data_IF_657353211399
#
_entry.id   IF_657353211399
#
_cell.length_a   1.000
_cell.length_b   1.000
_cell.length_c   1.000
_cell.angle_alpha   90.00
_cell.angle_beta   90.00
_cell.angle_gamma   90.00
#
_symmetry.space_group_name_H-M   'P 1'
#
loop_
_entity.id
_entity.type
_entity.pdbx_description
1 polymer ?
#
# COMPACT_ATOMS: atom_id res chain seq x y z
N UNK A 1 -0.26 -18.92 -0.57
CA UNK A 1 0.95 -18.29 -0.10
C UNK A 1 -0.37 -17.23 0.80
N UNK A 2 0.48 -16.79 2.28
CA UNK A 2 0.20 -15.61 2.70
C UNK A 2 0.49 -14.48 1.67
N UNK A 3 -0.37 -13.80 1.85
CA UNK A 3 0.21 -12.20 1.47
C UNK A 3 -0.44 -10.95 2.59
N UNK A 4 -0.23 -9.89 2.34
CA UNK A 4 -0.57 -8.46 3.30
C UNK A 4 -1.29 -7.79 2.50
N UNK A 5 -2.85 -7.55 2.51
CA UNK A 5 -3.34 -6.46 1.84
C UNK A 5 -4.09 -5.35 3.06
N UNK A 6 -3.61 -4.57 2.37
CA UNK A 6 -3.22 -2.70 2.51
C UNK A 6 -4.57 -2.43 2.21
N UNK A 7 -5.56 -1.66 2.59
CA UNK A 7 -6.80 -1.24 2.75
C UNK A 7 -7.09 -0.06 3.12
N UNK A 8 -7.07 1.08 2.52
CA UNK A 8 -6.86 2.61 2.82
C UNK A 8 -8.10 3.13 3.05
N UNK A 9 -8.86 2.76 2.80
CA UNK A 9 -10.54 2.75 2.89
C UNK A 9 -11.12 2.25 4.36
N UNK A 10 -11.08 1.17 4.69
CA UNK A 10 -11.01 0.10 5.88
C UNK A 10 -10.08 0.80 6.96
N UNK A 11 -9.34 1.21 6.37
CA UNK A 11 -7.44 1.52 7.31
C UNK A 11 -7.18 0.28 7.92
N UNK A 12 -6.84 -0.87 7.05
CA UNK A 12 -6.66 -1.92 7.96
C UNK A 12 -5.55 -2.52 7.04
N UNK A 13 -4.56 -3.67 7.80
CA UNK A 13 -3.77 -4.32 7.02
C UNK A 13 -4.01 -6.03 7.59
N UNK A 14 -4.30 -6.75 6.67
CA UNK A 14 -4.46 -8.06 6.77
C UNK A 14 -3.77 -9.10 6.37
N UNK A 15 -3.52 -9.88 6.40
CA UNK A 15 -3.02 -11.22 5.78
C UNK A 15 -4.25 -12.07 5.13
N UNK A 16 -3.81 -12.52 3.65
CA UNK A 16 -5.17 -13.33 2.49
C UNK A 16 -4.09 -13.67 1.99
N UNK A 17 -4.65 -14.89 1.54
CA UNK A 17 -4.32 -15.80 0.96
C UNK A 17 -4.52 -15.80 -0.86
N UNK A 18 -3.27 -16.23 -1.50
CA UNK A 18 -2.99 -16.25 -2.79
C UNK A 18 -2.65 -17.79 -3.31
N UNK A 19 -2.99 -18.06 -4.69
CA UNK A 19 -2.30 -19.48 -4.61
C UNK A 19 -1.23 -18.90 -4.64
N UNK A 20 -0.87 -20.74 -4.21
CA UNK A 20 0.65 -21.47 -4.43
C UNK A 20 1.33 -21.50 -5.54
N UNK A 21 0.34 -22.26 -6.31
CA UNK A 21 0.05 -22.89 -7.35
C UNK A 21 -0.57 -22.86 -8.66
N UNK A 22 -0.61 -22.67 -9.89
CA UNK A 22 -1.35 -22.43 -10.46
C UNK A 22 -1.66 -20.55 -11.32
N UNK A 23 -2.38 -20.37 -11.56
CA UNK A 23 -2.94 -18.51 -11.70
C UNK A 23 -3.03 -17.99 -10.50
N UNK A 24 -2.55 -17.36 -10.40
CA UNK A 24 -2.41 -16.35 -9.19
C UNK A 24 -3.49 -14.63 -9.58
N UNK A 25 -3.25 -14.24 -10.68
CA UNK A 25 -3.90 -13.42 -11.26
C UNK A 25 -5.66 -13.09 -10.88
N UNK A 26 -6.26 -14.23 -10.79
CA UNK A 26 -8.00 -14.01 -10.51
C UNK A 26 -8.04 -13.52 -8.90
N UNK A 27 -6.87 -13.83 -8.01
CA UNK A 27 -6.89 -13.77 -6.44
C UNK A 27 -6.43 -12.27 -6.06
N UNK A 28 -5.17 -12.12 -7.18
CA UNK A 28 -4.90 -10.59 -6.92
C UNK A 28 -5.58 -9.57 -7.04
N UNK A 29 -6.52 -9.41 -8.53
CA UNK A 29 -7.38 -8.66 -9.11
C UNK A 29 -8.71 -8.47 -8.15
N UNK A 30 -9.06 -9.62 -7.47
CA UNK A 30 -9.94 -9.92 -6.05
C UNK A 30 -9.70 -9.10 -4.77
N UNK A 31 -8.26 -8.93 -4.68
CA UNK A 31 -7.87 -8.36 -3.36
C UNK A 31 -7.83 -6.90 -3.89
N UNK A 32 -7.06 -6.56 -4.74
CA UNK A 32 -7.15 -4.96 -5.40
C UNK A 32 -8.01 -4.30 -5.88
N UNK A 33 -9.23 -5.11 -6.16
CA UNK A 33 -10.51 -4.61 -7.13
C UNK A 33 -10.45 -3.57 -8.45
N UNK A 34 -8.87 -4.30 -9.15
CA UNK A 34 -8.66 -3.92 -10.50
C UNK A 34 -9.07 -4.33 -11.66
N UNK A 35 -8.47 -3.57 -13.05
CA UNK A 35 -8.54 -4.17 -14.30
C UNK A 35 -7.28 -4.39 -14.51
N UNK A 36 -6.37 -3.68 -14.02
CA UNK A 36 -4.96 -3.73 -14.34
C UNK A 36 -4.36 -3.67 -13.12
N UNK A 37 -3.01 -3.80 -13.25
CA UNK A 37 -2.33 -3.70 -11.60
C UNK A 37 -0.54 -3.58 -12.35
N UNK A 38 0.28 -2.77 -11.30
CA UNK A 38 1.33 -2.34 -11.52
C UNK A 38 1.95 -3.32 -10.09
N UNK A 39 3.41 -3.36 -10.23
CA UNK A 39 4.25 -3.74 -9.16
C UNK A 39 5.40 -3.27 -8.52
N UNK A 40 5.48 -2.13 -7.49
CA UNK A 40 6.53 -1.28 -7.08
C UNK A 40 7.15 -2.21 -5.99
N UNK A 41 8.51 -2.29 -6.44
CA UNK A 41 9.43 -3.54 -5.50
C UNK A 41 9.67 -2.54 -4.56
N UNK A 42 9.80 -3.15 -2.95
CA UNK A 42 10.27 -2.30 -1.66
C UNK A 42 11.58 -2.35 -2.12
N UNK A 43 12.18 -1.33 -1.09
CA UNK A 43 14.17 -1.76 -0.59
C UNK A 43 14.23 -3.18 -0.27
N UNK A 44 13.42 -3.72 0.09
CA UNK A 44 13.20 -5.45 0.49
C UNK A 44 13.44 -6.40 -0.32
N UNK A 45 13.16 -5.69 -1.76
CA UNK A 45 12.68 -6.71 -3.06
C UNK A 45 11.15 -7.14 -2.51
N UNK A 46 10.72 -7.20 -1.58
CA UNK A 46 9.14 -7.06 -2.05
C UNK A 46 8.38 -6.63 -2.60
N UNK A 47 7.05 -6.87 -3.36
CA UNK A 47 6.51 -6.62 -4.42
C UNK A 47 5.49 -6.06 -3.71
N UNK A 48 4.86 -4.52 -3.88
CA UNK A 48 3.79 -3.91 -3.52
C UNK A 48 2.96 -3.90 -5.02
N UNK A 49 1.68 -4.52 -4.86
CA UNK A 49 1.31 -4.58 -6.03
C UNK A 49 -0.12 -3.24 -6.07
N UNK A 50 -0.32 -2.66 -7.04
CA UNK A 50 -1.59 -1.76 -6.71
C UNK A 50 -2.07 -1.54 -8.10
N UNK A 51 -3.23 -0.98 -7.97
CA UNK A 51 -3.92 -0.87 -9.04
C UNK A 51 -3.25 0.51 -10.81
N UNK A 52 -2.73 -0.23 -10.76
CA UNK A 52 -2.20 1.25 -12.73
C UNK A 52 -2.98 1.76 -12.95
N UNK A 53 -3.81 2.09 -12.87
CA UNK A 53 -5.19 2.83 -13.13
C UNK A 53 -5.37 3.87 -12.12
N UNK A 54 -5.17 3.63 -10.83
CA UNK A 54 -5.45 4.37 -9.25
C UNK A 54 -5.51 5.52 -9.72
N UNK A 55 -5.13 6.24 -10.07
CA UNK A 55 -5.13 7.99 -10.47
C UNK A 55 -5.91 8.36 -11.61
N UNK A 56 -5.98 7.50 -12.50
CA UNK A 56 -7.39 7.50 -13.46
C UNK A 56 -8.70 7.48 -13.32
N UNK A 57 -9.09 6.88 -11.93
CA UNK A 57 -10.52 7.22 -11.69
C UNK A 57 -10.30 7.95 -10.46
N UNK A 58 -11.70 8.22 -9.59
CA UNK A 58 -11.97 9.32 -8.53
C UNK A 58 -10.98 8.23 -7.46
N UNK A 59 -10.03 8.84 -6.85
CA UNK A 59 -9.45 8.55 -5.58
C UNK A 59 -9.35 9.01 -4.90
N UNK A 60 -10.01 8.74 -3.59
CA UNK A 60 -10.07 9.63 -2.15
C UNK A 60 -8.92 8.80 -1.12
N UNK A 61 -8.59 7.51 -1.39
CA UNK A 61 -7.78 6.76 -0.31
C UNK A 61 -6.51 6.48 -1.46
N UNK A 62 -5.02 6.63 -0.35
CA UNK A 62 -3.96 6.60 -0.43
C UNK A 62 -3.54 5.89 0.61
N UNK A 63 -2.20 5.04 -0.23
CA UNK A 63 -1.07 3.97 0.92
C UNK A 63 0.05 5.05 0.42
N UNK A 64 0.76 5.41 2.06
CA UNK A 64 2.09 5.86 1.69
C UNK A 64 2.87 4.45 2.66
N UNK A 65 3.90 4.10 2.25
CA UNK A 65 4.88 3.19 2.47
C UNK A 65 6.16 3.59 2.79
N UNK A 66 6.58 3.50 4.14
CA UNK A 66 8.09 3.58 4.42
C UNK A 66 9.25 3.31 2.90
N UNK A 67 9.81 4.13 2.51
CA UNK A 67 10.78 3.66 2.02
C UNK A 67 10.41 4.01 0.46
N UNK A 68 9.10 3.90 -0.10
CA UNK A 68 8.42 4.46 -1.50
C UNK A 68 8.42 5.92 -1.53
N UNK A 69 8.90 6.44 -3.09
CA UNK A 69 8.87 7.57 -3.08
C UNK A 69 7.66 8.38 -3.19
N UNK A 70 6.41 8.09 -3.34
CA UNK A 70 5.19 8.75 -3.28
C UNK A 70 4.05 7.60 -2.51
N UNK A 71 2.89 7.79 -2.67
CA UNK A 71 1.73 7.47 -2.06
C UNK A 71 1.26 6.64 -3.42
N UNK A 72 0.73 5.70 -3.09
CA UNK A 72 -0.27 4.90 -4.32
C UNK A 72 -1.76 4.59 -3.98
N UNK A 73 -2.72 5.03 -4.74
CA UNK A 73 -3.78 5.53 -4.99
C UNK A 73 -4.72 3.85 -4.81
N UNK A 74 -5.59 3.49 -3.98
CA UNK A 74 -6.29 2.54 -3.51
C UNK A 74 -5.48 1.10 -2.82
N UNK A 75 -5.77 0.22 -3.13
CA UNK A 75 -5.47 -0.73 -2.21
C UNK A 75 -4.28 -1.34 -2.57
N UNK A 76 -3.05 -1.90 -1.89
CA UNK A 76 -1.97 -2.95 -2.31
C UNK A 76 -1.99 -3.75 -1.48
N UNK A 77 -1.30 -4.67 -2.40
CA UNK A 77 -1.44 -6.01 -1.52
C UNK A 77 0.09 -6.68 -2.00
N UNK A 78 0.95 -6.97 -0.85
CA UNK A 78 1.82 -7.18 -0.47
C UNK A 78 2.48 -8.45 -0.89
N UNK A 79 3.25 -8.89 -1.47
CA UNK A 79 3.92 -10.25 -1.99
C UNK A 79 5.70 -10.11 -1.54
N UNK A 80 5.96 -11.40 -1.67
CA UNK A 80 7.71 -11.45 -1.61
C UNK A 80 7.93 -11.63 -2.98
N UNK A 81 9.05 -11.50 -3.19
CA UNK A 81 9.65 -12.25 -4.63
C UNK A 81 10.94 -12.95 -4.97
N UNK A 82 10.90 -14.16 -5.49
CA UNK A 82 11.50 -15.30 -5.26
C UNK A 82 13.24 -14.96 -6.14
N UNK A 83 14.76 -15.47 -6.22
CA UNK A 83 15.25 -15.30 -7.03
C UNK A 83 15.04 -15.24 -8.63
N UNK A 84 13.98 -16.20 -8.94
CA UNK A 84 13.37 -16.12 -10.50
C UNK A 84 12.45 -15.77 -10.71
N UNK A 85 11.97 -14.55 -9.85
CA UNK A 85 10.70 -13.63 -10.39
C UNK A 85 9.73 -14.25 -10.00
N UNK A 86 9.56 -15.30 -9.08
CA UNK A 86 7.82 -15.39 -8.86
C UNK A 86 7.39 -15.24 -7.53
N UNK A 87 6.63 -14.51 -7.22
CA UNK A 87 5.59 -14.51 -6.44
C UNK A 87 5.77 -15.38 -5.47
N UNK A 88 6.34 -14.74 -3.93
CA UNK A 88 6.41 -15.96 -2.58
C UNK A 88 5.53 -14.85 -1.40
N UNK A 89 5.61 -15.80 -0.36
CA UNK A 89 5.22 -15.02 0.92
C UNK A 89 6.47 -13.43 1.47
N UNK A 90 5.55 -12.98 1.72
CA UNK A 90 6.54 -11.76 1.65
C UNK A 90 7.19 -11.86 3.21
N UNK A 91 8.64 -10.99 2.80
CA UNK A 91 9.67 -10.70 3.98
C UNK A 91 9.62 -9.91 4.88
N UNK A 92 8.78 -9.03 4.57
CA UNK A 92 7.72 -8.04 5.42
C UNK A 92 7.14 -8.64 6.34
N UNK A 93 7.04 -8.95 7.53
CA UNK A 93 6.04 -8.91 8.55
C UNK A 93 4.76 -8.20 8.76
N UNK A 94 3.87 -9.16 8.94
CA UNK A 94 2.33 -7.83 9.50
C UNK A 94 2.60 -6.83 10.18
N UNK A 95 3.29 -6.77 11.08
CA UNK A 95 4.07 -6.13 12.03
C UNK A 95 4.62 -5.00 11.39
N UNK A 96 5.54 -5.08 10.75
CA UNK A 96 6.50 -4.52 10.11
C UNK A 96 5.68 -3.56 9.00
N UNK A 97 5.21 -4.22 8.37
CA UNK A 97 4.10 -3.36 7.37
C UNK A 97 3.40 -2.72 8.16
N UNK A 98 3.18 -2.75 9.22
CA UNK A 98 1.92 -1.66 9.91
C UNK A 98 2.61 -0.75 10.63
N UNK A 99 3.60 -0.64 10.50
CA UNK A 99 4.61 0.39 11.38
C UNK A 99 5.00 1.48 9.98
N UNK A 100 5.30 0.73 9.06
CA UNK A 100 5.73 1.39 7.85
C UNK A 100 4.90 2.02 6.82
N UNK A 101 3.51 1.81 7.15
CA UNK A 101 2.21 2.46 6.34
C UNK A 101 1.43 3.28 6.91
N UNK A 102 1.51 4.30 5.97
CA UNK A 102 0.58 5.78 6.32
C UNK A 102 -1.11 5.51 5.61
N UNK A 103 -2.10 5.44 6.02
CA UNK A 103 -3.40 5.66 5.23
C UNK A 103 -3.82 7.27 5.27
N UNK A 104 -3.81 7.41 3.76
CA UNK A 104 -3.83 9.13 2.97
C UNK A 104 -5.33 9.35 2.46
N UNK A 105 -6.41 10.05 2.95
CA UNK A 105 -7.48 10.17 2.86
C UNK A 105 -7.77 11.95 2.51
N UNK A 106 -8.41 11.93 0.73
CA UNK A 106 -8.38 13.16 0.68
C UNK A 106 -9.52 13.61 0.96
N UNK A 107 -9.99 14.82 1.78
CA UNK A 107 -10.94 15.42 2.17
C UNK A 107 -11.79 16.25 1.63
N UNK A 108 -10.71 17.54 1.15
CA UNK A 108 -11.32 18.23 -0.15
C UNK A 108 -10.00 18.44 -0.96
N UNK A 109 -9.99 19.18 -2.51
CA UNK A 109 -9.57 19.22 -2.87
C UNK A 109 -7.75 19.59 -2.85
N UNK A 110 -7.37 20.67 -2.22
CA UNK A 110 -6.51 20.72 -1.26
C UNK A 110 -6.16 20.29 0.68
N UNK A 111 -6.88 19.69 0.64
CA UNK A 111 -6.58 19.30 2.05
C UNK A 111 -6.57 17.92 2.30
N UNK A 112 -5.96 16.70 2.94
CA UNK A 112 -5.96 15.69 3.33
C UNK A 112 -5.94 15.06 4.69
N UNK A 113 -6.23 13.87 5.27
CA UNK A 113 -5.82 13.24 6.51
C UNK A 113 -5.05 12.25 6.12
N UNK A 114 -3.45 12.36 7.30
CA UNK A 114 -2.82 10.52 7.40
C UNK A 114 -2.76 10.61 8.67
N UNK A 115 -3.02 8.79 8.77
CA UNK A 115 -3.41 8.46 9.69
C UNK A 115 -1.71 7.06 9.98
N UNK A 116 -1.17 6.94 10.94
CA UNK A 116 -0.03 5.77 10.84
C UNK A 116 -1.23 4.40 11.31
N UNK A 117 -0.40 3.58 10.12
CA UNK A 117 -1.88 2.07 10.47
C UNK A 117 -1.46 1.27 12.29
N UNK A 118 -0.20 1.82 12.40
CA UNK A 118 -0.17 1.39 14.28
C UNK A 118 -0.80 2.08 15.06
N UNK A 119 -1.26 3.17 14.87
CA UNK A 119 -1.69 4.22 15.76
C UNK A 119 -2.95 4.80 15.21
N UNK A 120 -3.79 4.26 14.44
CA UNK A 120 -5.20 5.02 13.74
C UNK A 120 -5.36 6.41 14.19
N UNK A 121 -5.30 6.26 15.76
CA UNK A 121 -6.48 7.92 16.22
C UNK A 121 -4.95 8.68 16.13
N UNK A 122 -3.89 8.56 15.64
CA UNK A 122 -2.82 9.56 15.70
C UNK A 122 -3.06 10.06 13.69
N UNK A 123 -3.63 11.32 13.85
CA UNK A 123 -4.04 11.85 12.55
C UNK A 123 -3.43 12.96 12.44
N UNK A 124 -3.51 13.44 11.20
CA UNK A 124 -2.95 14.64 10.83
C UNK A 124 -3.55 15.76 9.85
N UNK A 125 -3.61 16.67 9.83
CA UNK A 125 -4.73 17.03 8.67
C UNK A 125 -3.46 18.32 8.10
N UNK A 126 -3.01 17.83 6.68
CA UNK A 126 -2.32 18.85 6.23
C UNK A 126 -2.74 19.35 4.64
N UNK A 127 -2.24 20.33 4.20
CA UNK A 127 -2.43 21.17 3.08
C UNK A 127 -1.98 20.03 1.74
N UNK A 128 -2.50 19.53 0.85
CA UNK A 128 -2.06 18.67 -0.03
C UNK A 128 -0.38 18.46 -0.45
N UNK A 129 -0.54 20.06 -0.60
CA UNK A 129 1.48 20.29 -1.11
C UNK A 129 2.04 19.77 -0.32
N UNK A 130 1.78 19.72 1.15
CA UNK A 130 2.93 19.39 1.99
C UNK A 130 3.01 18.10 2.07
N UNK A 131 2.15 17.52 1.77
CA UNK A 131 2.33 15.53 2.05
C UNK A 131 3.80 15.04 1.92
N UNK A 132 3.47 15.23 0.81
CA UNK A 132 5.10 14.45 0.33
C UNK A 132 6.56 14.95 1.18
N UNK A 133 6.80 16.25 1.11
CA UNK A 133 7.65 16.20 2.37
C UNK A 133 7.72 16.13 3.49
N UNK A 134 6.11 15.92 4.27
CA UNK A 134 5.82 15.74 5.48
C UNK A 134 6.77 13.94 5.60
N UNK A 135 5.70 13.45 4.72
CA UNK A 135 6.05 12.07 4.65
C UNK A 135 7.74 11.74 4.54
N UNK A 136 8.05 12.54 3.98
CA UNK A 136 9.91 12.54 3.47
C UNK A 136 10.46 12.86 4.76
N UNK A 137 10.14 13.70 5.63
CA UNK A 137 11.04 14.28 7.03
C UNK A 137 10.46 12.99 7.92
N UNK A 138 9.50 12.74 8.14
CA UNK A 138 9.35 11.63 9.25
C UNK A 138 10.21 9.93 8.77
N UNK A 139 10.62 9.95 7.50
CA UNK A 139 11.01 8.44 7.06
C UNK A 139 12.68 8.44 7.56
N UNK A 140 12.83 10.37 7.67
CA UNK A 140 14.56 10.23 7.74
C UNK A 140 14.45 9.96 9.52
N UNK A 141 13.40 9.86 10.56
CA UNK A 141 13.27 9.73 11.93
C UNK A 141 13.36 7.98 12.04
#
# INVERSE_FOLDING_TARGET
MLAHLIDPESRTITSVEVPDTGDKLPAIYKHLRCDTFDVATLPNGDGLYVDDEGLLKPAYHFIAVRGMPQPFAGRGLLLGMDANGRSVAPTTSLEQLTRDVKFIELLYANVVVVRDAINPSHERILPLGNVLKTLAEEAAE
#
